data_IF_432298605684
#
_entry.id   IF_432298605684
#
_cell.length_a   1.000
_cell.length_b   1.000
_cell.length_c   1.000
_cell.angle_alpha   90.00
_cell.angle_beta   90.00
_cell.angle_gamma   90.00
#
_symmetry.space_group_name_H-M   'P 1'
#
loop_
_entity.id
_entity.type
_entity.pdbx_description
1 polymer ?
#
# COMPACT_ATOMS: atom_id res chain seq x y z
N UNK A 1 6.55 -19.74 5.34
CA UNK A 1 6.69 -19.52 6.23
C UNK A 1 6.53 -18.97 7.84
N UNK A 2 5.70 -18.62 7.51
CA UNK A 2 4.90 -17.68 8.66
C UNK A 2 3.40 -18.75 9.47
N UNK A 3 3.49 -19.62 8.69
CA UNK A 3 2.30 -20.62 9.52
C UNK A 3 2.33 -21.22 10.55
N UNK A 4 3.30 -21.37 11.32
CA UNK A 4 3.28 -22.16 12.84
C UNK A 4 4.10 -21.16 13.75
N UNK A 5 3.46 -19.80 13.69
CA UNK A 5 3.98 -18.56 14.74
C UNK A 5 3.28 -19.22 15.73
N UNK A 6 3.69 -18.97 17.11
CA UNK A 6 2.90 -19.22 17.95
C UNK A 6 3.06 -17.59 18.72
N UNK A 7 4.01 -17.37 18.63
CA UNK A 7 4.41 -15.96 19.58
C UNK A 7 4.91 -14.92 18.59
N UNK A 8 3.70 -14.08 17.96
CA UNK A 8 3.49 -13.01 17.31
C UNK A 8 4.26 -11.68 17.40
N UNK A 9 4.63 -11.39 18.68
CA UNK A 9 5.29 -10.39 18.85
C UNK A 9 6.88 -10.31 18.70
N UNK A 10 7.49 -11.58 19.08
CA UNK A 10 8.74 -12.00 19.04
C UNK A 10 9.40 -12.12 17.25
N UNK A 11 8.25 -12.39 16.60
CA UNK A 11 8.15 -12.61 15.09
C UNK A 11 8.24 -10.90 14.65
N UNK A 12 7.35 -10.63 15.06
CA UNK A 12 7.17 -9.22 14.67
C UNK A 12 8.97 -8.48 15.33
N UNK A 13 9.35 -8.31 16.26
CA UNK A 13 10.29 -7.87 16.80
C UNK A 13 11.47 -8.11 15.61
N UNK A 14 11.44 -9.92 15.79
CA UNK A 14 13.07 -10.19 15.10
C UNK A 14 12.95 -9.49 13.48
N UNK A 15 11.78 -9.79 12.99
CA UNK A 15 11.82 -8.86 11.46
C UNK A 15 11.90 -7.44 10.88
N UNK A 16 11.15 -6.96 12.17
CA UNK A 16 11.81 -5.23 12.42
C UNK A 16 13.31 -5.52 12.74
N UNK A 17 13.88 -5.62 13.72
CA UNK A 17 15.65 -5.78 13.67
C UNK A 17 16.05 -6.13 12.79
N UNK A 18 15.93 -7.42 11.74
CA UNK A 18 16.63 -7.28 10.15
C UNK A 18 15.87 -6.20 9.62
N UNK A 19 14.84 -5.51 9.59
CA UNK A 19 14.57 -3.90 8.58
C UNK A 19 15.38 -2.88 9.12
N UNK A 20 15.39 -2.51 10.45
CA UNK A 20 16.55 -1.85 11.38
C UNK A 20 17.89 -2.32 10.83
N UNK A 21 18.46 -3.01 11.14
CA UNK A 21 19.68 -3.52 10.39
C UNK A 21 19.97 -3.02 9.17
N UNK A 22 19.23 -3.35 8.13
CA UNK A 22 19.20 -3.06 6.92
C UNK A 22 19.21 -1.06 6.46
N UNK A 23 17.90 -0.79 7.21
CA UNK A 23 18.17 1.07 7.19
C UNK A 23 18.93 1.23 7.58
N UNK A 24 19.84 0.79 9.00
CA UNK A 24 20.95 1.32 9.64
C UNK A 24 22.11 0.91 8.43
N UNK A 25 21.88 0.14 7.67
CA UNK A 25 23.42 -0.41 6.49
C UNK A 25 23.48 0.90 5.45
N UNK A 26 22.38 0.60 5.16
CA UNK A 26 21.90 2.11 4.59
C UNK A 26 22.36 3.64 4.64
N UNK A 27 21.59 3.91 5.64
CA UNK A 27 22.43 4.76 6.20
C UNK A 27 23.88 5.13 6.58
N UNK A 28 24.42 4.71 7.15
CA UNK A 28 25.68 4.57 6.94
C UNK A 28 26.61 4.37 5.99
N UNK A 29 26.47 3.41 5.06
CA UNK A 29 26.85 3.29 3.71
C UNK A 29 27.01 4.93 2.82
N UNK A 30 26.01 5.45 3.20
CA UNK A 30 25.40 6.39 2.24
C UNK A 30 25.80 7.63 2.67
N UNK A 31 26.05 7.76 4.23
CA UNK A 31 26.87 9.25 4.86
C UNK A 31 28.49 8.98 5.10
N UNK A 32 28.47 7.62 5.83
CA UNK A 32 29.65 7.68 6.21
C UNK A 32 31.01 6.87 5.63
N UNK A 33 30.70 6.36 4.53
CA UNK A 33 31.48 5.44 3.71
C UNK A 33 31.68 5.90 2.34
N UNK A 34 33.52 5.90 1.87
CA UNK A 34 33.40 5.82 0.51
C UNK A 34 32.81 5.20 -0.22
N UNK A 35 32.52 3.79 -0.09
CA UNK A 35 31.53 3.07 -0.80
C UNK A 35 30.24 3.87 -1.57
N UNK A 36 29.70 4.35 -0.18
CA UNK A 36 28.59 5.32 -0.94
C UNK A 36 28.56 6.41 -1.99
N UNK A 37 30.07 6.72 -2.17
CA UNK A 37 30.92 7.71 -3.50
C UNK A 37 31.54 6.93 -4.71
N UNK A 38 31.12 5.45 -4.65
CA UNK A 38 31.57 4.63 -5.76
C UNK A 38 30.28 4.70 -6.79
N UNK A 39 31.11 5.07 -7.83
CA UNK A 39 30.06 4.70 -9.15
C UNK A 39 28.95 3.78 -9.39
N UNK A 40 29.41 2.46 -8.43
CA UNK A 40 28.86 1.37 -8.45
C UNK A 40 27.53 1.55 -7.08
N UNK A 41 27.83 2.39 -6.25
CA UNK A 41 27.09 2.58 -4.82
C UNK A 41 25.55 1.81 -5.25
N UNK A 42 25.07 2.72 -6.38
CA UNK A 42 23.80 1.68 -6.67
C UNK A 42 23.68 0.15 -6.86
N UNK A 43 24.34 -0.44 -7.18
CA UNK A 43 24.60 -1.96 -6.32
C UNK A 43 24.09 -2.08 -5.28
N UNK A 44 25.24 -1.71 -4.31
CA UNK A 44 24.73 -1.75 -3.19
C UNK A 44 23.25 -1.67 -2.52
N UNK A 45 22.59 -0.26 -2.70
CA UNK A 45 21.07 0.15 -2.65
C UNK A 45 20.27 -0.68 -2.87
N UNK A 46 20.50 -1.59 -4.40
CA UNK A 46 19.41 -1.88 -4.64
C UNK A 46 19.96 -3.59 -4.35
N UNK A 47 21.06 -4.07 -3.60
CA UNK A 47 20.70 -5.18 -2.63
C UNK A 47 20.24 -5.29 -1.68
N UNK A 48 20.33 -4.34 -0.71
CA UNK A 48 20.21 -3.63 0.31
C UNK A 48 18.65 -3.39 0.26
N UNK A 49 18.18 -2.68 -0.52
CA UNK A 49 16.68 -2.42 -1.13
C UNK A 49 15.56 -4.11 -1.32
N UNK A 50 16.23 -4.83 -1.84
CA UNK A 50 15.85 -6.31 -2.50
C UNK A 50 15.53 -7.09 -0.53
N UNK A 51 16.90 -6.96 0.15
CA UNK A 51 16.45 -7.65 1.59
C UNK A 51 15.18 -6.77 2.00
N UNK A 52 15.89 -5.64 2.10
CA UNK A 52 14.34 -4.49 2.62
C UNK A 52 12.61 -4.81 2.55
N UNK A 53 12.81 -4.85 0.96
CA UNK A 53 11.80 -5.41 0.29
C UNK A 53 10.71 -6.96 0.76
N UNK A 54 11.88 -7.76 0.82
CA UNK A 54 11.67 -8.94 0.93
C UNK A 54 11.49 -9.24 2.36
N UNK A 55 11.88 -8.72 3.66
CA UNK A 55 11.76 -8.60 4.53
C UNK A 55 10.19 -7.89 5.03
N UNK A 56 9.84 -6.68 4.25
CA UNK A 56 8.47 -6.20 4.50
C UNK A 56 7.32 -7.17 4.06
N UNK A 57 7.72 -7.91 2.50
CA UNK A 57 6.80 -9.11 2.36
C UNK A 57 6.83 -10.07 3.29
N UNK A 58 7.93 -10.34 4.40
CA UNK A 58 7.62 -11.44 5.31
C UNK A 58 6.64 -10.78 6.74
N UNK A 59 6.79 -9.48 7.08
CA UNK A 59 6.50 -8.93 7.86
C UNK A 59 4.74 -8.89 8.20
N UNK A 60 4.59 -8.60 6.63
CA UNK A 60 2.69 -8.24 6.30
C UNK A 60 2.15 -9.25 6.66
N UNK A 61 2.74 -10.23 6.48
CA UNK A 61 1.22 -11.09 6.81
C UNK A 61 1.00 -11.72 8.59
N UNK A 62 1.69 -11.57 9.25
CA UNK A 62 2.49 -11.39 10.32
C UNK A 62 1.87 -10.31 11.34
N UNK A 63 1.99 -8.99 10.53
CA UNK A 63 1.33 -7.79 11.12
C UNK A 63 -0.09 -7.76 10.75
N UNK A 64 -0.39 -8.33 9.76
CA UNK A 64 -2.32 -8.68 9.85
C UNK A 64 -2.91 -9.30 10.73
N UNK A 65 -2.39 -10.41 11.32
CA UNK A 65 -3.02 -11.19 12.21
C UNK A 65 -2.62 -10.90 13.53
N UNK A 66 -1.63 -9.88 13.82
CA UNK A 66 -1.58 -9.50 14.98
C UNK A 66 -2.70 -8.47 15.31
N UNK A 67 -2.77 -7.63 14.47
CA UNK A 67 -3.75 -6.45 14.53
C UNK A 67 -4.88 -6.83 14.24
N UNK A 68 -5.44 -8.38 13.51
CA UNK A 68 -6.75 -8.71 13.45
C UNK A 68 -7.19 -9.11 14.77
N UNK A 69 -6.18 -9.71 15.85
CA UNK A 69 -6.34 -10.26 17.27
C UNK A 69 -6.72 -9.35 18.39
N UNK A 70 -5.77 -7.62 18.12
CA UNK A 70 -5.79 -6.62 18.87
C UNK A 70 -7.32 -5.73 18.77
N UNK A 71 -7.77 -6.06 17.58
CA UNK A 71 -9.21 -5.06 17.44
C UNK A 71 -9.96 -5.72 17.67
N UNK A 72 -11.22 -4.61 18.08
CA UNK A 72 -12.74 -5.57 17.61
C UNK A 72 -13.20 -5.56 16.56
N UNK A 73 -14.25 -6.52 16.09
CA UNK A 73 -14.38 -6.60 15.09
C UNK A 73 -15.46 -5.33 14.54
N UNK A 74 -15.64 -4.99 15.09
CA UNK A 74 -17.05 -3.79 15.04
C UNK A 74 -15.88 -2.64 14.81
N UNK A 75 -15.19 -2.11 15.50
CA UNK A 75 -14.29 -0.97 15.36
C UNK A 75 -12.64 -1.19 14.28
N UNK A 76 -12.62 -2.11 13.57
CA UNK A 76 -11.76 -2.46 12.67
C UNK A 76 -11.25 -1.57 11.66
N UNK A 77 -12.37 -0.98 11.12
CA UNK A 77 -12.25 -0.49 9.64
C UNK A 77 -11.92 1.25 9.95
N UNK A 78 -12.44 1.44 11.36
CA UNK A 78 -12.14 2.74 11.98
C UNK A 78 -10.60 3.11 12.46
N UNK A 79 -10.45 1.05 13.38
CA UNK A 79 -8.84 1.53 13.99
C UNK A 79 -7.79 1.31 12.50
N UNK A 80 -7.96 0.64 11.47
CA UNK A 80 -7.21 0.97 10.49
C UNK A 80 -7.63 2.31 9.28
N UNK A 81 -8.29 3.01 9.36
CA UNK A 81 -8.66 4.38 8.85
C UNK A 81 -7.72 4.87 9.98
N UNK A 82 -8.08 5.29 11.19
CA UNK A 82 -7.04 6.01 11.53
C UNK A 82 -5.73 5.81 11.58
N UNK A 83 -5.04 4.50 11.99
CA UNK A 83 -3.84 4.22 11.41
C UNK A 83 -3.34 4.43 10.28
N UNK A 84 -3.54 4.11 9.19
CA UNK A 84 -3.84 5.09 8.02
C UNK A 84 -3.26 6.34 7.64
N UNK A 85 -4.16 7.15 8.79
CA UNK A 85 -4.18 8.29 8.50
C UNK A 85 -3.10 9.18 9.40
N UNK A 86 -2.79 8.35 10.09
CA UNK A 86 -1.42 8.81 10.67
C UNK A 86 -0.40 8.63 9.81
N UNK A 87 -0.48 7.42 9.15
CA UNK A 87 0.48 7.29 7.96
C UNK A 87 0.91 8.31 7.00
N UNK A 88 0.02 8.99 6.73
CA UNK A 88 -0.32 9.72 6.01
C UNK A 88 0.86 11.03 6.85
N UNK A 89 0.16 11.45 7.62
CA UNK A 89 0.90 12.48 8.38
C UNK A 89 2.33 12.30 8.56
N UNK A 90 2.32 10.75 8.64
CA UNK A 90 3.90 10.61 8.43
C UNK A 90 4.55 10.78 7.72
N UNK A 91 3.99 9.98 6.19
CA UNK A 91 4.50 10.70 4.88
C UNK A 91 4.32 12.40 4.95
N UNK A 92 3.96 13.21 5.49
CA UNK A 92 3.91 14.56 5.06
C UNK A 92 5.14 15.42 5.20
N UNK A 93 4.96 14.85 7.10
CA UNK A 93 6.50 14.89 7.89
C UNK A 93 7.66 14.34 6.64
N UNK A 94 8.00 13.05 6.45
CA UNK A 94 9.06 12.72 5.75
C UNK A 94 9.15 13.50 4.48
N UNK A 95 8.29 13.96 3.89
CA UNK A 95 8.48 14.88 2.89
C UNK A 95 8.93 16.26 3.01
N UNK A 96 8.48 16.50 4.12
CA UNK A 96 8.95 17.83 4.89
C UNK A 96 10.82 17.89 4.79
N UNK A 97 10.89 16.51 5.41
CA UNK A 97 12.29 16.07 5.97
C UNK A 97 13.45 16.01 4.77
N UNK A 98 12.73 15.66 3.73
CA UNK A 98 13.40 14.98 2.61
C UNK A 98 13.81 16.65 1.85
N UNK A 99 12.93 17.58 1.72
CA UNK A 99 12.47 18.36 0.95
C UNK A 99 13.68 19.11 1.72
N UNK A 100 14.29 19.44 2.95
CA UNK A 100 15.56 20.41 3.59
C UNK A 100 16.83 19.22 2.94
N UNK A 101 16.49 18.05 3.41
CA UNK A 101 18.12 17.79 2.87
C UNK A 101 18.24 17.55 1.59
N UNK A 102 17.89 17.41 1.01
CA UNK A 102 18.06 17.87 -1.03
C UNK A 102 18.13 19.42 -1.11
N UNK A 103 17.58 20.14 -0.46
CA UNK A 103 17.79 21.68 -0.19
C UNK A 103 19.55 21.99 0.36
N UNK A 104 19.48 21.32 1.49
CA UNK A 104 20.99 21.82 2.19
C UNK A 104 22.24 21.17 0.85
N UNK A 105 23.25 22.19 1.43
CA UNK A 105 24.32 22.08 1.23
C UNK A 105 25.50 20.69 0.96
N UNK A 106 24.40 19.63 1.73
CA UNK A 106 25.40 18.24 1.84
C UNK A 106 25.53 17.65 0.15
N UNK A 107 26.75 16.72 -0.33
CA UNK A 107 26.28 16.46 -1.86
C UNK A 107 26.06 15.31 -1.98
N UNK A 108 25.08 14.81 -2.79
CA UNK A 108 25.07 13.03 -3.18
C UNK A 108 26.31 12.62 -3.02
N UNK A 109 25.79 11.28 -2.08
CA UNK A 109 24.87 10.32 -1.78
C UNK A 109 24.25 10.95 -0.27
N UNK A 110 25.06 11.33 0.51
CA UNK A 110 25.33 12.19 1.87
C UNK A 110 24.09 12.77 2.30
N UNK A 111 23.18 13.47 1.52
CA UNK A 111 21.57 13.72 1.81
C UNK A 111 21.14 12.49 2.16
N UNK A 112 21.10 11.88 1.12
CA UNK A 112 20.30 10.29 0.75
C UNK A 112 20.44 9.75 2.04
N UNK A 113 21.18 9.48 2.45
CA UNK A 113 22.26 8.85 3.87
C UNK A 113 21.47 9.12 5.23
N UNK A 114 21.45 10.97 5.12
CA UNK A 114 20.64 10.87 6.41
C UNK A 114 19.47 11.02 6.73
N UNK A 115 18.87 10.99 5.53
CA UNK A 115 17.42 10.37 5.06
C UNK A 115 17.25 8.89 5.97
N UNK A 116 18.22 7.81 5.46
CA UNK A 116 18.15 6.60 5.83
C UNK A 116 18.41 6.66 7.72
N UNK A 117 19.18 7.34 7.94
CA UNK A 117 19.36 7.33 9.46
C UNK A 117 18.28 7.93 10.35
N UNK A 118 17.47 8.61 9.43
CA UNK A 118 16.09 9.41 10.44
C UNK A 118 15.30 8.35 10.22
N UNK A 119 14.80 7.41 8.79
CA UNK A 119 14.24 6.65 8.64
C UNK A 119 14.55 5.50 9.87
N UNK A 120 15.70 5.14 9.77
CA UNK A 120 16.38 3.96 11.20
C UNK A 120 15.79 4.12 12.15
N UNK A 121 15.46 5.68 12.90
CA UNK A 121 15.59 6.24 13.83
C UNK A 121 14.00 6.19 14.26
N UNK A 122 13.11 6.43 13.40
CA UNK A 122 11.56 6.32 13.16
C UNK A 122 10.90 4.81 13.60
N UNK A 123 12.31 3.75 12.55
CA UNK A 123 11.51 2.39 12.74
C UNK A 123 11.97 2.14 13.96
N UNK A 124 13.17 2.70 14.50
CA UNK A 124 13.52 1.85 16.00
C UNK A 124 12.96 2.37 17.10
N UNK A 125 12.14 3.51 17.39
CA UNK A 125 11.15 4.32 17.86
C UNK A 125 10.02 3.11 18.33
N UNK A 126 9.43 3.47 16.68
CA UNK A 126 8.39 2.15 16.71
C UNK A 126 8.44 1.02 17.30
N UNK A 127 9.61 0.44 16.60
CA UNK A 127 9.64 -1.34 17.30
C UNK A 127 10.22 -1.18 19.01
N UNK A 128 10.44 0.01 19.51
CA UNK A 128 10.35 0.13 20.78
C UNK A 128 9.38 -0.02 21.58
N UNK A 129 8.04 0.51 20.55
CA UNK A 129 7.01 0.60 20.89
C UNK A 129 6.10 -0.80 21.52
N UNK A 130 6.62 -1.86 20.44
CA UNK A 130 6.30 -3.42 20.15
C UNK A 130 6.61 -3.93 21.31
N UNK A 131 7.91 -3.58 22.34
CA UNK A 131 8.38 -4.09 23.23
C UNK A 131 7.07 -4.18 24.60
N UNK A 132 6.64 -2.56 24.95
CA UNK A 132 5.66 -2.94 25.86
C UNK A 132 4.50 -3.35 25.26
N UNK A 133 4.08 -3.94 24.15
CA UNK A 133 3.15 -4.43 23.94
C UNK A 133 2.63 -6.26 24.39
N UNK A 134 1.92 -6.40 25.31
CA UNK A 134 1.48 -7.89 25.75
C UNK A 134 0.83 -8.59 25.09
N UNK A 135 1.26 -9.61 24.17
CA UNK A 135 0.77 -10.67 23.47
C UNK A 135 0.05 -11.24 24.43
N UNK A 136 -1.87 -11.52 24.18
CA UNK A 136 -2.16 -12.62 24.86
C UNK A 136 -1.72 -14.59 24.05
N UNK A 137 -1.14 -15.25 25.29
CA UNK A 137 -1.33 -16.49 24.21
C UNK A 137 -2.07 -17.08 23.63
N UNK A 138 -1.69 -17.79 22.64
CA UNK A 138 -2.61 -18.04 21.59
C UNK A 138 -1.95 -19.59 21.35
N UNK A 139 -3.07 -20.90 21.68
CA UNK A 139 -2.76 -22.13 21.50
C UNK A 139 -3.17 -22.15 20.23
N UNK A 140 -2.03 -22.32 19.09
CA UNK A 140 -2.67 -22.52 18.11
C UNK A 140 -2.10 -24.30 17.63
N UNK A 141 -3.11 -25.00 17.09
CA UNK A 141 -2.67 -26.40 16.31
C UNK A 141 -1.55 -26.15 15.07
N UNK A 142 -1.16 -27.18 15.26
CA UNK A 142 0.54 -27.17 14.19
C UNK A 142 -0.45 -27.65 12.80
N UNK A 143 -0.10 -26.82 11.94
CA UNK A 143 -0.80 -27.28 10.73
C UNK A 143 0.57 -27.63 9.84
N UNK A 144 0.77 -29.06 9.70
CA UNK A 144 1.26 -29.54 8.47
C UNK A 144 1.26 -29.05 7.33
N UNK A 145 2.06 -28.94 6.65
CA UNK A 145 2.71 -28.94 5.19
C UNK A 145 0.75 -29.42 3.86
N UNK A 146 0.81 -30.28 4.11
CA UNK A 146 -0.23 -30.97 3.66
C UNK A 146 -1.37 -30.37 4.23
N UNK A 147 -1.79 -30.25 5.22
CA UNK A 147 -3.04 -29.43 5.77
C UNK A 147 -3.16 -28.04 5.21
N UNK A 148 -2.34 -27.29 5.13
CA UNK A 148 -2.16 -26.08 4.48
C UNK A 148 -1.78 -26.08 3.24
N UNK A 149 -1.61 -27.40 2.18
CA UNK A 149 -1.56 -27.41 0.83
C UNK A 149 -3.21 -27.49 0.49
N UNK A 150 -4.19 -28.30 1.13
CA UNK A 150 -5.16 -28.91 1.31
C UNK A 150 -6.13 -27.19 1.69
N UNK A 151 -6.13 -27.05 2.07
CA UNK A 151 -6.34 -25.70 2.88
C UNK A 151 -6.47 -24.63 1.66
N UNK A 152 -5.09 -24.39 0.94
CA UNK A 152 -4.75 -23.24 -0.14
C UNK A 152 -5.73 -23.77 -1.15
N UNK A 153 -5.76 -24.85 -1.75
CA UNK A 153 -6.49 -25.60 -3.08
C UNK A 153 -8.31 -25.73 -2.42
N UNK A 154 -8.81 -25.69 -1.40
CA UNK A 154 -10.25 -25.49 -1.24
C UNK A 154 -10.77 -23.87 -1.01
N UNK A 155 -9.23 -23.05 -0.37
CA UNK A 155 -9.87 -21.73 -1.30
C UNK A 155 -10.29 -21.24 -2.11
N UNK A 156 -8.94 -21.72 -3.13
CA UNK A 156 -9.06 -21.38 -4.74
C UNK A 156 -10.18 -22.59 -5.64
N UNK A 157 -10.21 -23.32 -4.97
CA UNK A 157 -11.45 -24.01 -5.75
C UNK A 157 -12.84 -23.84 -5.33
N UNK A 158 -13.30 -23.81 -3.65
CA UNK A 158 -14.75 -24.11 -3.38
C UNK A 158 -15.06 -22.55 -2.88
N UNK A 159 -14.24 -21.41 -3.05
CA UNK A 159 -14.77 -19.63 -2.53
C UNK A 159 -15.02 -18.78 -3.83
N UNK A 160 -16.28 -19.22 -3.97
CA UNK A 160 -16.71 -18.66 -6.04
C UNK A 160 -16.41 -16.71 -5.09
N UNK A 161 -17.09 -16.71 -4.22
CA UNK A 161 -17.37 -15.23 -3.87
C UNK A 161 -16.00 -14.22 -3.68
N UNK A 162 -15.16 -15.18 -3.37
CA UNK A 162 -13.79 -14.25 -3.05
C UNK A 162 -13.11 -14.56 -4.00
N UNK A 163 -13.08 -15.63 -5.01
CA UNK A 163 -12.76 -15.08 -6.95
C UNK A 163 -13.09 -14.06 -7.37
N UNK A 164 -14.85 -14.04 -7.62
CA UNK A 164 -14.81 -12.93 -7.89
C UNK A 164 -14.34 -11.84 -7.35
N UNK A 165 -14.17 -11.35 -6.11
CA UNK A 165 -13.71 -10.55 -5.84
C UNK A 165 -11.74 -10.49 -6.11
N UNK A 166 -11.27 -11.52 -6.44
CA UNK A 166 -10.22 -11.58 -7.25
C UNK A 166 -9.77 -10.92 -8.57
N UNK A 167 -11.45 -11.22 -8.85
CA UNK A 167 -11.32 -10.84 -10.39
C UNK A 167 -11.84 -9.17 -10.69
N UNK A 168 -12.00 -8.98 -9.76
CA UNK A 168 -12.73 -7.70 -9.53
C UNK A 168 -10.86 -6.59 -8.63
N UNK A 169 -10.23 -7.02 -8.16
CA UNK A 169 -8.64 -6.52 -7.76
C UNK A 169 -7.99 -6.96 -9.23
N UNK A 170 -8.17 -7.67 -9.70
CA UNK A 170 -7.06 -7.85 -10.75
C UNK A 170 -7.54 -6.63 -11.97
N UNK A 171 -8.52 -6.02 -12.17
CA UNK A 171 -8.78 -4.78 -12.94
C UNK A 171 -8.45 -3.78 -12.08
N UNK A 172 -8.39 -3.69 -10.50
CA UNK A 172 -8.47 -2.53 -10.12
C UNK A 172 -6.35 -1.52 -10.32
N UNK A 173 -5.65 -3.61 -10.23
CA UNK A 173 -4.33 -3.20 -10.47
C UNK A 173 -3.92 -2.09 -11.60
N UNK A 174 -4.70 -2.02 -12.54
CA UNK A 174 -4.61 -0.74 -13.48
C UNK A 174 -3.99 0.83 -12.95
N UNK A 175 -4.30 0.86 -11.84
CA UNK A 175 -4.40 2.21 -10.82
C UNK A 175 -2.93 2.14 -10.54
N UNK A 176 -2.04 1.10 -10.18
CA UNK A 176 -0.82 1.19 -9.28
C UNK A 176 0.45 2.22 -10.16
N UNK A 177 0.60 2.52 -11.38
CA UNK A 177 0.96 3.35 -12.13
C UNK A 177 0.49 4.80 -11.85
N UNK A 178 -0.93 4.95 -11.63
CA UNK A 178 -1.35 6.09 -11.57
C UNK A 178 -0.70 7.79 -11.20
N UNK A 179 -0.61 7.44 -9.58
CA UNK A 179 0.65 8.70 -9.35
C UNK A 179 1.96 9.39 -10.38
N UNK A 180 2.42 8.87 -11.20
CA UNK A 180 3.77 8.72 -12.22
C UNK A 180 2.92 9.07 -12.76
N UNK A 181 2.00 8.47 -13.62
CA UNK A 181 0.90 8.85 -14.64
C UNK A 181 0.44 10.29 -15.23
N UNK A 182 -0.36 10.39 -13.62
CA UNK A 182 -0.67 11.73 -13.58
C UNK A 182 0.03 12.70 -13.73
N UNK A 183 0.76 12.96 -12.78
CA UNK A 183 1.88 13.73 -12.68
C UNK A 183 2.32 14.82 -13.81
N UNK A 184 3.18 13.50 -14.94
CA UNK A 184 3.75 13.44 -16.13
C UNK A 184 2.69 13.88 -16.78
N UNK A 185 1.49 13.70 -16.89
CA UNK A 185 0.33 14.13 -18.33
C UNK A 185 -0.13 15.39 -17.69
N UNK A 186 -0.47 15.61 -16.90
CA UNK A 186 -0.06 16.92 -15.87
C UNK A 186 0.43 18.21 -16.28
N UNK A 187 1.89 18.24 -15.95
CA UNK A 187 3.23 18.61 -16.24
C UNK A 187 3.06 18.97 -18.01
N UNK A 188 2.85 17.49 -18.69
CA UNK A 188 2.89 17.77 -20.13
C UNK A 188 1.87 18.79 -20.59
N UNK A 189 0.87 18.51 -19.90
CA UNK A 189 -0.50 19.29 -20.30
C UNK A 189 -0.64 21.19 -20.32
N UNK A 190 -0.08 21.01 -19.02
CA UNK A 190 -0.12 22.63 -18.16
C UNK A 190 1.17 23.41 -18.19
N UNK A 191 1.70 22.31 -18.48
CA UNK A 191 3.88 23.19 -18.33
C UNK A 191 4.11 24.28 -17.04
N UNK A 192 3.09 23.78 -15.49
CA UNK A 192 3.64 24.02 -14.50
C UNK A 192 4.89 24.16 -13.94
N UNK A 193 5.36 24.78 -12.98
CA UNK A 193 6.31 24.40 -12.55
C UNK A 193 6.72 23.52 -11.55
N UNK A 194 7.69 22.88 -11.66
CA UNK A 194 7.93 21.58 -10.91
C UNK A 194 7.80 21.79 -9.23
N UNK A 195 7.91 23.04 -8.70
CA UNK A 195 7.55 23.35 -7.22
C UNK A 195 5.75 23.21 -7.11
N UNK A 196 5.07 23.06 -7.94
CA UNK A 196 4.01 23.07 -8.23
C UNK A 196 3.51 21.22 -7.83
N UNK A 197 4.14 20.61 -7.94
CA UNK A 197 4.15 19.09 -7.94
C UNK A 197 4.42 18.58 -6.38
N UNK A 198 4.89 19.55 -5.61
CA UNK A 198 4.93 19.53 -4.13
C UNK A 198 3.41 19.69 -3.61
N UNK A 199 3.19 20.99 -3.95
CA UNK A 199 1.75 21.37 -3.68
C UNK A 199 0.55 20.22 -4.29
N UNK A 200 0.52 19.41 -5.12
CA UNK A 200 -0.56 18.34 -5.62
C UNK A 200 0.11 17.19 -4.78
N UNK A 201 1.07 16.50 -3.99
CA UNK A 201 1.44 15.74 -3.22
C UNK A 201 1.25 16.50 -2.04
N UNK A 202 1.45 17.10 -1.34
CA UNK A 202 0.21 17.64 0.04
C UNK A 202 -1.08 17.05 -0.13
N UNK A 203 -1.81 17.69 -1.12
CA UNK A 203 -3.36 17.58 -1.64
C UNK A 203 -3.79 16.04 -1.43
N UNK A 204 -2.99 15.55 -1.91
CA UNK A 204 -2.82 13.80 -2.05
C UNK A 204 -3.09 13.37 -0.62
N UNK A 205 -1.70 13.48 -0.42
CA UNK A 205 -1.22 12.94 1.39
C UNK A 205 -2.50 13.35 1.98
N UNK A 206 -2.70 14.70 1.83
CA UNK A 206 -4.19 15.30 3.31
C UNK A 206 -5.52 14.36 2.86
N UNK A 207 -5.34 14.44 1.32
CA UNK A 207 -6.82 13.27 1.10
C UNK A 207 -6.50 12.23 1.63
N UNK A 208 -5.80 11.60 1.19
CA UNK A 208 -5.62 9.76 1.73
C UNK A 208 -5.86 10.18 3.50
N UNK A 209 -5.07 10.61 4.11
CA UNK A 209 -5.01 10.64 5.47
C UNK A 209 -7.19 11.05 5.82
N UNK A 210 -7.64 11.70 5.28
CA UNK A 210 -8.98 12.61 5.72
C UNK A 210 -9.89 11.03 5.25
N UNK A 211 -9.70 10.40 3.99
CA UNK A 211 -10.23 9.64 3.02
C UNK A 211 -10.30 8.17 4.20
N UNK A 212 -8.75 7.88 4.41
CA UNK A 212 -8.88 6.57 5.47
C UNK A 212 -9.29 6.26 6.41
N UNK A 213 -9.73 7.52 6.89
CA UNK A 213 -10.58 7.82 8.34
C UNK A 213 -12.00 7.53 7.82
N UNK A 214 -12.78 8.17 6.79
CA UNK A 214 -13.83 8.48 6.69
C UNK A 214 -14.20 7.55 5.77
N UNK A 215 -13.56 6.41 5.31
CA UNK A 215 -13.74 4.98 4.40
C UNK A 215 -13.40 3.85 5.91
N UNK A 216 -12.95 3.76 6.80
CA UNK A 216 -13.05 2.79 7.98
C UNK A 216 -13.97 3.19 8.35
N UNK A 217 -14.28 4.13 8.98
CA UNK A 217 -16.18 4.57 9.44
C UNK A 217 -17.43 4.15 8.47
N UNK A 218 -17.14 4.39 7.59
CA UNK A 218 -18.06 3.96 6.49
C UNK A 218 -18.01 2.34 6.62
N UNK A 219 -16.84 1.60 6.31
CA UNK A 219 -17.16 0.06 6.41
C UNK A 219 -17.31 -0.75 7.82
N UNK A 220 -17.30 0.11 8.77
CA UNK A 220 -17.84 -0.40 10.29
C UNK A 220 -19.28 -0.01 10.15
N UNK A 221 -19.47 1.11 9.21
CA UNK A 221 -21.26 1.03 9.43
C UNK A 221 -21.93 0.34 8.38
N UNK A 222 -21.47 0.11 7.30
CA UNK A 222 -22.02 -0.37 6.35
C UNK A 222 -21.81 -1.55 5.30
N UNK A 223 -20.60 -2.01 5.48
CA UNK A 223 -19.81 -2.45 5.50
C UNK A 223 -18.33 -2.44 4.10
N UNK A 224 -17.64 -3.45 4.80
CA UNK A 224 -16.16 -2.94 3.71
C UNK A 224 -16.28 -3.04 2.31
N UNK A 225 -17.67 -3.85 2.04
CA UNK A 225 -17.40 -4.04 0.78
C UNK A 225 -18.30 -2.35 -0.22
N UNK A 226 -19.04 -1.88 0.54
CA UNK A 226 -18.82 -0.38 0.12
C UNK A 226 -17.76 0.61 0.56
N UNK A 227 -16.67 0.79 1.35
CA UNK A 227 -16.03 1.53 1.53
C UNK A 227 -14.70 1.32 0.11
N UNK A 228 -14.88 0.19 -0.15
CA UNK A 228 -13.93 -0.31 -1.40
C UNK A 228 -14.69 -0.01 -2.70
N UNK A 229 -15.93 -0.13 -2.72
CA UNK A 229 -16.75 0.57 -4.12
C UNK A 229 -16.27 2.28 -3.67
N UNK A 230 -16.20 2.53 -2.88
CA UNK A 230 -15.70 4.55 -2.70
C UNK A 230 -14.58 4.14 -3.14
N UNK A 231 -13.56 3.52 -3.09
CA UNK A 231 -12.11 3.74 -3.35
C UNK A 231 -12.05 3.58 -4.61
N UNK A 232 -12.68 2.29 -5.22
CA UNK A 232 -12.85 2.31 -6.73
C UNK A 232 -13.35 3.33 -7.44
N UNK A 233 -14.74 3.69 -7.00
CA UNK A 233 -14.54 5.52 -7.63
C UNK A 233 -14.30 6.73 -7.86
N UNK A 234 -13.75 6.63 -6.51
CA UNK A 234 -12.44 8.17 -6.52
C UNK A 234 -11.19 7.68 -7.50
N UNK A 235 -10.93 6.54 -7.52
CA UNK A 235 -9.91 6.30 -8.58
C UNK A 235 -10.52 6.88 -9.90
N UNK A 236 -11.68 6.45 -10.73
CA UNK A 236 -12.60 6.37 -11.39
C UNK A 236 -12.90 7.99 -11.71
N UNK A 237 -13.12 8.99 -10.55
CA UNK A 237 -13.32 10.42 -10.58
C UNK A 237 -12.03 10.65 -11.03
N UNK A 238 -10.33 10.58 -10.38
CA UNK A 238 -9.16 10.46 -11.08
C UNK A 238 -9.36 10.51 -12.50
N UNK A 239 -10.04 9.76 -13.58
CA UNK A 239 -9.22 9.24 -14.93
C UNK A 239 -10.10 10.06 -15.30
N UNK A 240 -11.84 10.34 -15.01
CA UNK A 240 -12.90 11.11 -15.46
C UNK A 240 -12.18 12.84 -15.81
N UNK A 241 -11.71 12.87 -14.19
CA UNK A 241 -11.13 14.54 -14.04
C UNK A 241 -9.95 14.91 -14.95
N UNK A 242 -8.63 13.73 -15.46
CA UNK A 242 -7.84 13.85 -16.05
C UNK A 242 -8.26 14.12 -17.22
N UNK A 243 -9.05 13.51 -18.23
CA UNK A 243 -9.23 13.24 -19.48
C UNK A 243 -10.37 14.80 -20.03
N UNK A 244 -11.12 15.39 -18.73
CA UNK A 244 -11.96 16.30 -19.19
C UNK A 244 -10.94 17.78 -18.91
N UNK A 245 -9.72 17.91 -17.87
CA UNK A 245 -9.03 18.98 -17.45
C UNK A 245 -8.57 19.86 -17.91
N UNK A 246 -8.83 20.93 -17.73
CA UNK A 246 -8.72 22.31 -18.64
C UNK A 246 -7.77 23.25 -17.56
N UNK A 247 -7.79 23.18 -17.06
CA UNK A 247 -6.78 24.16 -15.83
C UNK A 247 -5.96 23.61 -14.50
N UNK A 248 -5.47 24.81 -14.55
CA UNK A 248 -4.63 23.87 -13.09
C UNK A 248 -6.12 23.61 -11.77
N UNK A 249 -7.23 23.90 -11.63
CA UNK A 249 -8.07 23.67 -10.83
C UNK A 249 -8.66 22.12 -11.00
N UNK A 250 -8.81 21.41 -12.09
CA UNK A 250 -8.77 19.98 -12.13
C UNK A 250 -7.84 19.60 -11.92
N UNK A 251 -6.67 20.21 -12.16
CA UNK A 251 -5.57 19.34 -11.06
C UNK A 251 -5.25 19.13 -9.81
N UNK A 252 -5.75 19.86 -9.13
CA UNK A 252 -5.93 19.67 -7.41
C UNK A 252 -6.75 18.82 -7.31
N UNK A 253 -8.01 19.04 -8.35
CA UNK A 253 -9.19 17.69 -8.05
C UNK A 253 -9.11 16.42 -8.37
N UNK A 254 -7.90 15.89 -9.44
CA UNK A 254 -7.08 15.24 -9.51
C UNK A 254 -6.45 14.44 -8.62
N UNK A 255 -5.27 14.99 -7.73
CA UNK A 255 -4.49 14.45 -7.07
C UNK A 255 -5.61 14.36 -5.30
N UNK A 256 -6.69 15.46 -4.76
CA UNK A 256 -7.68 15.15 -4.25
C UNK A 256 -8.04 13.52 -4.36
N UNK A 257 -8.74 13.12 -5.60
CA UNK A 257 -9.57 11.99 -5.93
C UNK A 257 -8.73 10.90 -6.09
N UNK A 258 -7.49 11.11 -6.23
CA UNK A 258 -6.61 10.20 -5.71
C UNK A 258 -6.19 9.53 -4.78
N UNK A 259 -6.00 10.73 -3.87
CA UNK A 259 -5.58 10.83 -2.37
C UNK A 259 -6.84 9.45 -1.92
N UNK A 260 -8.12 10.63 -2.18
CA UNK A 260 -9.16 10.03 -1.52
C UNK A 260 -9.24 8.33 -2.20
N UNK A 261 -9.20 7.84 -2.89
CA UNK A 261 -9.05 6.61 -3.94
C UNK A 261 -8.07 5.81 -2.99
N UNK A 262 -6.99 6.06 -2.97
CA UNK A 262 -5.53 5.29 -2.07
C UNK A 262 -6.07 5.38 -0.89
N UNK A 263 -6.30 6.44 0.18
CA UNK A 263 -6.79 6.50 1.20
C UNK A 263 -8.26 5.30 1.73
N UNK A 264 -9.18 5.49 0.83
CA UNK A 264 -10.07 4.33 1.09
C UNK A 264 -9.69 3.19 1.00
N UNK A 265 -8.75 2.53 -0.07
CA UNK A 265 -8.06 1.26 -0.48
C UNK A 265 -7.51 0.11 0.74
N UNK A 266 -6.71 1.31 1.58
CA UNK A 266 -6.02 0.67 2.73
C UNK A 266 -7.02 0.05 3.81
N UNK A 267 -7.77 0.76 3.96
CA UNK A 267 -8.45 -0.13 5.55
C UNK A 267 -9.50 -0.53 5.09
N UNK A 268 -9.94 -0.65 3.62
CA UNK A 268 -11.36 -1.26 3.04
C UNK A 268 -10.74 -2.59 2.77
N UNK A 269 -9.59 -2.61 2.23
CA UNK A 269 -8.65 -4.10 1.35
C UNK A 269 -8.54 -5.04 2.45
N UNK A 270 -8.03 -4.30 3.62
CA UNK A 270 -7.17 -5.29 4.60
C UNK A 270 -8.60 -5.93 5.39
N UNK A 271 -9.90 -4.96 5.63
CA UNK A 271 -11.07 -5.75 6.59
C UNK A 271 -11.78 -6.21 5.65
N UNK A 272 -12.18 -6.01 4.21
CA UNK A 272 -12.75 -7.33 3.47
C UNK A 272 -12.06 -8.77 3.58
N UNK A 273 -10.58 -8.34 3.21
CA UNK A 273 -10.19 -9.70 3.64
C UNK A 273 -10.33 -10.42 4.60
N UNK A 274 -10.57 -9.97 5.82
CA UNK A 274 -10.61 -10.66 7.34
C UNK A 274 -11.78 -10.89 7.44
N UNK A 275 -13.28 -10.15 6.29
CA UNK A 275 -14.59 -10.66 6.24
C UNK A 275 -14.77 -12.08 5.33
N UNK A 276 -13.80 -11.89 3.81
CA UNK A 276 -13.82 -13.28 3.47
C UNK A 276 -13.29 -14.69 4.34
N UNK A 277 -12.32 -14.34 5.23
CA UNK A 277 -11.44 -15.34 5.86
C UNK A 277 -12.05 -15.76 6.76
N UNK A 278 -13.44 -14.97 7.75
CA UNK A 278 -14.03 -14.97 8.68
C UNK A 278 -13.58 -15.83 9.71
N UNK A 279 -13.55 -17.44 10.17
CA UNK A 279 -12.58 -18.33 10.64
C UNK A 279 -11.90 -18.78 10.20
N UNK A 280 -11.13 -18.92 8.49
CA UNK A 280 -10.24 -19.55 8.51
C UNK A 280 -8.97 -18.40 8.48
N UNK A 281 -8.02 -19.00 8.04
CA UNK A 281 -6.18 -18.54 8.11
C UNK A 281 -6.17 -17.52 7.41
N UNK A 282 -6.16 -16.03 7.84
CA UNK A 282 -6.35 -14.75 7.32
C UNK A 282 -5.12 -14.70 6.70
N UNK A 283 -3.68 -15.06 7.52
CA UNK A 283 -2.67 -15.24 6.63
C UNK A 283 -2.54 -16.06 5.33
N UNK A 284 -3.39 -16.74 5.09
CA UNK A 284 -3.70 -17.48 3.96
C UNK A 284 -4.00 -16.96 2.65
N UNK A 285 -5.34 -15.96 3.06
CA UNK A 285 -5.82 -15.25 1.99
C UNK A 285 -5.14 -13.96 1.54
N UNK A 286 -4.26 -13.26 2.66
CA UNK A 286 -3.97 -12.35 2.04
C UNK A 286 -2.29 -12.88 0.91
N UNK A 287 -2.05 -13.32 1.51
CA UNK A 287 -0.39 -14.48 0.94
C UNK A 287 -1.45 -14.59 -0.81
N UNK A 288 -2.36 -15.42 -0.81
CA UNK A 288 -3.21 -15.84 -2.15
C UNK A 288 -3.54 -14.13 -3.04
N UNK A 289 -4.29 -13.58 -2.23
CA UNK A 289 -4.48 -11.87 -3.24
C UNK A 289 -3.18 -11.61 -3.74
N UNK A 290 -1.84 -11.39 -3.00
CA UNK A 290 -0.62 -10.78 -2.99
C UNK A 290 0.07 -12.11 -4.30
N UNK A 291 0.17 -12.99 -4.09
CA UNK A 291 0.39 -14.17 -5.22
C UNK A 291 -0.42 -13.87 -6.28
N UNK A 292 -1.48 -13.76 -6.29
CA UNK A 292 -2.58 -13.77 -7.53
C UNK A 292 -2.13 -12.43 -8.47
N UNK A 293 -2.22 -11.56 -7.33
CA UNK A 293 -2.33 -10.44 -8.35
C UNK A 293 -1.07 -9.70 -8.89
N UNK A 294 0.10 -10.57 -8.34
CA UNK A 294 1.55 -9.90 -8.52
C UNK A 294 1.85 -9.94 -10.34
N UNK A 295 1.53 -10.97 -10.90
CA UNK A 295 1.28 -10.61 -12.51
C UNK A 295 0.94 -9.90 -13.07
N UNK A 296 -0.51 -9.58 -12.68
CA UNK A 296 -1.16 -8.87 -13.09
C UNK A 296 -0.80 -7.13 -12.90
N UNK A 297 -0.09 -6.91 -11.73
CA UNK A 297 0.58 -5.84 -11.28
C UNK A 297 1.46 -5.65 -12.51
N UNK A 298 2.53 -6.54 -12.10
CA UNK A 298 3.36 -6.14 -13.72
C UNK A 298 3.28 -5.83 -14.87
N UNK A 299 1.97 -6.70 -15.03
CA UNK A 299 1.45 -6.28 -16.92
C UNK A 299 1.18 -5.33 -16.82
N UNK A 300 0.21 -4.73 -15.99
CA UNK A 300 -0.03 -3.14 -15.95
C UNK A 300 0.70 -2.28 -15.81
N UNK A 301 1.51 -1.95 -15.12
CA UNK A 301 2.51 -0.98 -14.62
C UNK A 301 3.58 -1.02 -15.65
N UNK A 302 4.20 -2.29 -17.19
CA UNK A 302 4.22 -2.41 -17.98
C UNK A 302 4.04 -1.79 -19.20
N UNK A 303 2.67 -2.67 -19.31
CA UNK A 303 1.85 -2.07 -20.59
C UNK A 303 1.49 -0.18 -20.54
N UNK A 304 0.85 0.00 -18.99
CA UNK A 304 0.96 1.77 -19.39
C UNK A 304 1.98 2.39 -19.36
N UNK A 305 2.77 2.04 -18.64
CA UNK A 305 4.09 2.64 -18.87
C UNK A 305 4.97 2.86 -20.21
N UNK A 306 4.60 1.66 -20.98
CA UNK A 306 4.83 1.38 -22.37
C UNK A 306 4.42 2.72 -22.92
N UNK A 307 2.81 2.66 -22.84
CA UNK A 307 1.98 3.74 -23.84
C UNK A 307 2.67 5.00 -23.22
N UNK A 308 2.85 4.91 -21.60
CA UNK A 308 3.27 6.85 -21.05
C UNK A 308 4.44 7.09 -21.97
N UNK A 309 5.71 5.78 -22.24
CA UNK A 309 6.57 6.67 -23.51
C UNK A 309 6.34 6.92 -24.68
N UNK A 310 5.36 6.30 -24.95
CA UNK A 310 5.03 6.69 -26.26
C UNK A 310 3.80 7.68 -26.69
N UNK A 311 3.57 8.85 -25.53
CA UNK A 311 3.17 9.73 -25.29
C UNK A 311 1.51 9.41 -25.07
N UNK A 312 1.10 8.35 -25.41
CA UNK A 312 -0.34 7.90 -25.23
C UNK A 312 -0.90 8.16 -23.96
N UNK A 313 -0.94 8.99 -23.47
CA UNK A 313 -1.74 9.62 -22.14
C UNK A 313 -3.15 9.31 -22.34
N UNK A 314 -3.76 9.61 -22.95
CA UNK A 314 -5.48 9.72 -22.78
C UNK A 314 -5.81 8.16 -23.44
N UNK A 315 -5.10 7.49 -24.05
CA UNK A 315 -5.34 5.88 -24.06
C UNK A 315 -5.12 5.04 -23.06
N UNK A 316 -4.09 5.65 -22.02
CA UNK A 316 -3.60 4.88 -20.84
C UNK A 316 -5.35 5.17 -19.74
N UNK A 317 -5.64 6.38 -19.46
CA UNK A 317 -6.81 6.81 -18.61
C UNK A 317 -7.86 6.07 -19.57
N UNK A 318 -8.24 5.92 -20.73
CA UNK A 318 -9.04 4.58 -21.39
C UNK A 318 -9.13 3.97 -20.59
N UNK A 319 -7.99 3.28 -20.98
CA UNK A 319 -7.87 1.50 -20.43
C UNK A 319 -8.04 1.88 -18.85
N UNK A 320 -7.36 2.64 -18.21
CA UNK A 320 -7.28 2.63 -16.65
C UNK A 320 -9.08 2.94 -15.92
N UNK A 321 -9.78 3.63 -16.64
CA UNK A 321 -10.93 4.01 -16.90
C UNK A 321 -12.28 2.88 -16.86
N UNK A 322 -11.86 1.82 -17.71
CA UNK A 322 -12.59 0.94 -18.42
C UNK A 322 -11.96 -0.60 -17.53
N UNK A 323 -11.08 -0.70 -16.98
CA UNK A 323 -10.57 -1.61 -16.02
C UNK A 323 -11.12 -1.17 -14.86
N UNK A 324 -11.28 -0.01 -14.07
CA UNK A 324 -12.01 0.03 -13.03
C UNK A 324 -13.84 0.12 -13.08
N UNK A 325 -14.22 0.62 -13.94
CA UNK A 325 -15.66 0.54 -14.39
C UNK A 325 -16.25 -1.34 -14.25
N UNK A 326 -15.03 -2.00 -15.01
CA UNK A 326 -15.58 -3.29 -14.77
C UNK A 326 -15.10 -4.07 -13.24
N UNK A 327 -13.92 -3.19 -12.83
CA UNK A 327 -13.99 -3.61 -11.26
C UNK A 327 -15.10 -2.99 -10.21
N UNK A 328 -15.88 -1.69 -10.60
CA UNK A 328 -16.38 -1.40 -10.17
C UNK A 328 -17.78 -2.15 -10.57
N UNK A 329 -18.52 -2.79 -11.42
CA UNK A 329 -19.47 -3.46 -11.85
C UNK A 329 -18.91 -5.29 -11.21
N UNK A 330 -18.01 -5.75 -11.34
CA UNK A 330 -17.68 -7.02 -10.88
C UNK A 330 -18.09 -7.09 -9.54
N UNK A 331 -17.13 -6.22 -8.48
CA UNK A 331 -17.31 -5.81 -6.94
C UNK A 331 -19.04 -5.86 -6.77
N UNK A 332 -19.53 -4.73 -7.02
CA UNK A 332 -20.83 -4.35 -6.60
C UNK A 332 -22.13 -5.56 -6.80
N UNK A 333 -22.11 -5.82 -8.33
CA UNK A 333 -23.08 -6.86 -8.73
C UNK A 333 -22.77 -8.16 -8.39
N UNK A 334 -21.61 -8.78 -8.53
CA UNK A 334 -21.14 -10.12 -8.25
C UNK A 334 -20.42 -10.58 -6.87
N UNK A 335 -20.19 -9.57 -6.05
CA UNK A 335 -19.58 -9.82 -5.07
C UNK A 335 -20.61 -9.61 -3.61
N UNK A 336 -20.59 -10.93 -3.12
CA UNK A 336 -21.72 -10.68 -2.01
C UNK A 336 -20.66 -10.38 -0.71
N UNK A 337 -21.57 -9.18 0.42
CA UNK A 337 -20.51 -8.69 1.18
C UNK A 337 -20.36 -9.55 2.16
N UNK A 338 -19.53 -10.28 2.43
CA UNK A 338 -19.11 -11.37 3.11
C UNK A 338 -19.34 -10.75 4.70
N UNK A 339 -19.57 -9.52 5.08
CA UNK A 339 -20.07 -9.11 6.66
C UNK A 339 -21.20 -9.38 6.90
N UNK A 340 -21.89 -9.21 5.67
CA UNK A 340 -23.73 -8.76 6.10
C UNK A 340 -24.08 -10.05 6.85
N UNK A 341 -23.50 -11.47 6.97
CA UNK A 341 -23.99 -12.64 7.77
C UNK A 341 -23.87 -12.51 9.67
#
# INVERSE_FOLDING_TARGET
LTRNIVNMKRMVISVHCLILLIAFLMGYVFTFSEFGKNPNSWKIYFTLFIFYALSIGIIVPIWADFLEKTTKRSLRGTFFGIGFAFNSVGAFGGGIVLKYLLQSNTPFPRNFGYGFIILFMCLLLGTLVFYFYKEKSYNRPYKSLKAFKVETKDIITNRPNFHRYLFSRVFYCSTLPAIGLYAIYCQNKFNFDISEVGSFTILNVISMGVFSYVSGYVGDKYGHKISMLLAYSFHLLAVVLALFSKNMFWVYGIFIALGAGQGSFMPSAMNLIYDFANKDDKKTYMALIDTFLAPFAILFIGAIGFLVNGNKFVLSFYIIGLCLIAAIIILHFFVKDPGSN
#
